data_IF_871053558445
#
_entry.id   IF_871053558445
#
_cell.length_a   1.000
_cell.length_b   1.000
_cell.length_c   1.000
_cell.angle_alpha   90.00
_cell.angle_beta   90.00
_cell.angle_gamma   90.00
#
_symmetry.space_group_name_H-M   'P 1'
#
loop_
_entity.id
_entity.type
_entity.pdbx_description
1 polymer ?
#
# COMPACT_ATOMS: atom_id res chain seq x y z
N UNK A 1 12.07 20.06 8.83
CA UNK A 1 12.29 18.84 8.20
C UNK A 1 11.58 17.56 8.75
N UNK A 2 11.44 17.04 8.04
CA UNK A 2 10.49 15.87 8.65
C UNK A 2 11.54 15.11 9.23
N UNK A 3 11.03 13.62 9.97
CA UNK A 3 12.07 12.71 10.12
C UNK A 3 12.52 11.71 8.92
N UNK A 4 13.51 11.44 9.25
CA UNK A 4 14.20 9.78 8.69
C UNK A 4 13.34 8.75 8.11
N UNK A 5 12.70 8.42 7.60
CA UNK A 5 12.45 6.69 7.28
C UNK A 5 13.29 5.78 8.14
N UNK A 6 12.48 4.98 9.15
CA UNK A 6 12.95 4.16 9.77
C UNK A 6 13.51 4.94 11.59
N UNK A 7 13.39 5.76 11.67
CA UNK A 7 13.71 6.44 13.08
C UNK A 7 12.71 6.19 13.82
N UNK A 8 12.64 6.31 15.39
CA UNK A 8 11.77 5.99 16.21
C UNK A 8 10.93 7.34 16.35
N UNK A 9 11.55 8.44 16.14
CA UNK A 9 10.67 9.90 15.63
C UNK A 9 9.87 9.91 14.71
N UNK A 10 10.21 9.12 13.34
CA UNK A 10 9.63 8.96 11.88
C UNK A 10 8.38 8.16 12.44
N UNK A 11 8.60 7.02 13.14
CA UNK A 11 7.13 6.33 13.60
C UNK A 11 6.41 6.66 14.51
N UNK A 12 6.44 7.58 15.63
CA UNK A 12 6.22 8.21 16.16
C UNK A 12 5.16 8.99 15.96
N UNK A 13 5.69 10.01 14.86
CA UNK A 13 5.19 10.93 13.91
C UNK A 13 4.22 10.20 12.81
N UNK A 14 4.14 9.11 12.34
CA UNK A 14 3.29 8.58 11.63
C UNK A 14 1.95 7.68 12.46
N UNK A 15 2.56 7.02 13.47
CA UNK A 15 1.84 6.66 14.99
C UNK A 15 0.74 8.00 15.26
N UNK A 16 1.31 9.18 15.79
CA UNK A 16 0.39 10.45 15.49
C UNK A 16 -0.83 10.32 14.89
N UNK A 17 -0.30 10.54 13.40
CA UNK A 17 -1.59 10.74 12.69
C UNK A 17 -2.33 9.44 12.42
N UNK A 18 -2.03 8.02 12.74
CA UNK A 18 -2.98 7.19 12.44
C UNK A 18 -3.32 6.98 14.16
N UNK A 19 -3.20 7.45 15.25
CA UNK A 19 -4.21 7.08 15.86
C UNK A 19 -5.64 8.33 16.16
N UNK A 20 -4.95 9.64 15.48
CA UNK A 20 -5.93 10.61 15.22
C UNK A 20 -7.10 10.05 14.26
N UNK A 21 -6.67 9.67 13.08
CA UNK A 21 -7.64 8.98 12.20
C UNK A 21 -8.26 8.22 12.41
N UNK A 22 -8.35 6.75 13.45
CA UNK A 22 -8.35 5.80 13.79
C UNK A 22 -9.65 6.31 14.79
N UNK A 23 -9.49 7.18 15.08
CA UNK A 23 -10.70 7.58 16.45
C UNK A 23 -11.41 8.70 16.05
N UNK A 24 -11.37 9.80 14.18
CA UNK A 24 -12.26 10.52 13.30
C UNK A 24 -12.97 9.21 12.90
N UNK A 25 -12.17 7.99 12.14
CA UNK A 25 -12.85 7.86 11.02
C UNK A 25 -13.76 5.81 11.31
N UNK A 26 -14.23 5.50 10.67
CA UNK A 26 -15.04 4.18 10.51
C UNK A 26 -15.03 3.68 9.50
N UNK A 27 -14.80 2.42 9.25
CA UNK A 27 -15.00 1.27 7.90
C UNK A 27 -16.18 2.07 7.01
N UNK A 28 -16.24 1.60 6.01
CA UNK A 28 -15.01 1.26 4.66
C UNK A 28 -13.65 2.97 4.98
N UNK A 29 -13.08 2.05 5.20
CA UNK A 29 -12.04 3.30 5.15
C UNK A 29 -11.80 3.62 3.69
N UNK A 30 -10.86 4.84 3.59
CA UNK A 30 -10.51 5.09 2.17
C UNK A 30 -9.26 4.73 1.38
N UNK A 31 -9.07 3.80 0.35
CA UNK A 31 -7.85 3.26 -0.09
C UNK A 31 -6.90 3.83 -0.38
N UNK A 32 -5.56 3.33 0.29
CA UNK A 32 -4.45 3.86 0.70
C UNK A 32 -4.25 4.76 1.53
N UNK A 33 -5.62 5.28 2.76
CA UNK A 33 -5.16 6.30 3.93
C UNK A 33 -4.26 5.42 5.05
N UNK A 34 -3.25 5.96 6.10
CA UNK A 34 -2.96 5.33 7.23
C UNK A 34 -4.07 4.35 8.05
N UNK A 35 -5.21 4.61 8.33
CA UNK A 35 -5.89 4.01 8.85
C UNK A 35 -6.46 2.53 8.10
N UNK A 36 -6.34 2.60 6.76
CA UNK A 36 -6.70 1.76 5.64
C UNK A 36 -5.66 0.28 5.46
N UNK A 37 -4.16 1.33 5.34
CA UNK A 37 -2.90 0.85 5.59
C UNK A 37 -3.22 0.08 6.68
N UNK A 38 -3.25 0.36 8.07
CA UNK A 38 -2.82 0.23 9.46
C UNK A 38 -4.38 -1.76 9.17
N UNK A 39 -5.19 -1.42 8.99
CA UNK A 39 -6.41 -2.61 8.92
C UNK A 39 -5.60 -3.34 8.24
N UNK A 40 -5.05 -2.82 6.67
CA UNK A 40 -4.45 -4.08 5.87
C UNK A 40 -3.28 -4.95 6.43
N UNK A 41 -2.24 -3.94 7.24
CA UNK A 41 -1.50 -5.03 7.41
C UNK A 41 -1.69 -5.89 9.04
N UNK A 42 -3.18 -5.57 9.46
CA UNK A 42 -3.32 -6.06 10.74
C UNK A 42 -3.80 -8.12 10.14
N UNK A 43 -4.32 -7.95 8.91
CA UNK A 43 -4.66 -8.82 8.13
C UNK A 43 -3.90 -9.76 7.51
N UNK A 44 -2.69 -9.23 7.17
CA UNK A 44 -1.41 -10.07 6.60
C UNK A 44 -1.44 -10.60 8.08
N UNK A 45 -0.77 -10.00 9.03
CA UNK A 45 -0.38 -10.02 10.03
C UNK A 45 -1.05 -11.53 10.57
N UNK A 46 -2.30 -11.69 10.96
CA UNK A 46 -3.16 -12.22 10.95
C UNK A 46 -3.24 -13.97 10.00
N UNK A 47 -2.69 -13.81 8.95
CA UNK A 47 -3.42 -14.55 7.52
C UNK A 47 -2.64 -16.01 7.47
N UNK A 48 -2.97 -17.41 8.18
CA UNK A 48 -1.76 -18.26 8.31
C UNK A 48 -1.51 -18.74 7.09
N UNK A 49 -2.40 -18.60 6.12
CA UNK A 49 -2.31 -19.23 4.37
C UNK A 49 -1.20 -18.45 3.50
N UNK A 50 -1.24 -17.20 4.24
CA UNK A 50 -0.12 -16.20 3.67
C UNK A 50 1.46 -16.72 4.37
N UNK A 51 1.45 -16.72 5.66
CA UNK A 51 2.36 -17.00 6.33
C UNK A 51 3.25 -18.38 5.72
N UNK A 52 2.58 -19.40 5.59
CA UNK A 52 2.76 -20.82 5.22
C UNK A 52 3.60 -20.07 3.41
N UNK A 53 2.65 -19.24 2.88
CA UNK A 53 2.63 -19.53 1.56
C UNK A 53 4.82 -18.62 1.44
N UNK A 54 4.55 -17.65 2.17
CA UNK A 54 5.53 -16.62 1.99
C UNK A 54 6.85 -17.57 3.45
N UNK A 55 6.80 -18.56 3.58
CA UNK A 55 7.50 -18.64 4.60
C UNK A 55 9.15 -18.72 4.29
N UNK A 56 9.83 -18.67 3.04
CA UNK A 56 10.80 -19.04 2.62
C UNK A 56 10.79 -16.94 2.24
N UNK A 57 10.15 -16.50 1.74
CA UNK A 57 10.54 -15.01 1.22
C UNK A 57 10.70 -14.32 2.10
N UNK A 58 11.72 -13.32 1.11
CA UNK A 58 12.87 -12.56 1.78
C UNK A 58 12.92 -11.21 0.58
N UNK A 59 12.29 -9.80 1.22
CA UNK A 59 12.73 -8.62 0.73
C UNK A 59 11.15 -7.72 0.94
N UNK A 60 11.60 -6.64 0.50
CA UNK A 60 10.58 -5.24 0.90
C UNK A 60 10.14 -5.49 -0.13
N UNK A 61 8.40 -5.24 -0.31
CA UNK A 61 7.25 -4.97 -1.40
C UNK A 61 6.89 -3.57 -1.27
N UNK A 62 6.93 -2.93 -2.35
CA UNK A 62 6.61 -1.17 -2.31
C UNK A 62 5.46 -1.57 -4.05
N UNK A 63 4.18 -1.28 -2.98
CA UNK A 63 3.20 -0.55 -3.96
C UNK A 63 3.30 0.65 -4.48
N UNK A 64 3.13 1.14 -5.38
CA UNK A 64 3.83 2.04 -6.21
C UNK A 64 2.20 2.71 -7.11
N UNK A 65 1.37 3.58 -6.66
CA UNK A 65 0.11 4.26 -7.65
C UNK A 65 1.03 5.59 -8.13
N UNK A 66 0.80 5.48 -9.33
CA UNK A 66 1.27 6.60 -10.47
C UNK A 66 0.06 7.71 -10.08
N UNK A 67 0.34 9.00 -10.15
CA UNK A 67 -0.53 10.45 -9.70
C UNK A 67 -1.21 9.80 -11.16
N UNK A 68 -2.50 10.61 -10.51
CA UNK A 68 -3.94 11.14 -11.77
C UNK A 68 -4.72 12.06 -11.48
N UNK A 69 -3.71 13.47 -11.54
CA UNK A 69 -4.43 14.68 -12.11
C UNK A 69 -5.97 14.68 -12.44
N UNK A 70 -6.35 13.88 -13.24
CA UNK A 70 -7.63 13.66 -13.62
C UNK A 70 -8.85 13.75 -12.54
N UNK A 71 -7.88 13.01 -11.81
CA UNK A 71 -9.01 12.97 -10.12
C UNK A 71 -8.48 13.93 -9.21
N UNK A 72 -7.72 14.65 -9.60
CA UNK A 72 -6.95 15.63 -8.86
C UNK A 72 -5.82 15.12 -7.34
N UNK A 73 -5.24 13.38 -7.56
CA UNK A 73 -4.10 13.57 -7.50
C UNK A 73 -3.10 13.72 -7.84
N UNK A 74 -2.26 14.78 -7.19
CA UNK A 74 -1.00 15.21 -8.33
C UNK A 74 -0.02 14.51 -7.89
N UNK A 75 0.02 13.79 -6.85
CA UNK A 75 1.17 12.93 -6.75
C UNK A 75 1.10 11.65 -6.45
N UNK A 76 2.51 10.40 -7.25
CA UNK A 76 2.50 9.17 -6.35
C UNK A 76 2.44 8.97 -5.13
N UNK A 77 1.90 7.55 -4.73
CA UNK A 77 1.85 7.34 -3.48
C UNK A 77 3.07 5.91 -3.43
N UNK A 78 3.65 5.46 -2.71
CA UNK A 78 4.24 4.46 -2.14
C UNK A 78 3.91 4.31 -0.71
N UNK A 79 3.52 2.55 -0.81
CA UNK A 79 3.18 2.05 0.37
C UNK A 79 4.19 1.07 0.57
N UNK A 80 5.06 0.88 1.26
CA UNK A 80 6.12 -0.15 1.77
C UNK A 80 5.54 -1.19 2.63
N UNK A 81 5.94 -2.74 1.94
CA UNK A 81 5.66 -3.44 3.17
C UNK A 81 6.86 -4.23 3.58
N UNK A 82 6.89 -4.73 4.62
CA UNK A 82 8.68 -5.12 5.11
C UNK A 82 7.87 -6.61 5.58
N UNK A 83 8.39 -7.76 5.13
CA UNK A 83 7.62 -9.14 4.27
C UNK A 83 9.40 -10.21 4.82
N UNK A 84 9.16 -10.62 5.43
CA UNK A 84 10.20 -11.65 5.98
C UNK A 84 9.57 -12.72 6.31
N UNK A 85 10.32 -13.89 5.82
CA UNK A 85 9.65 -15.73 6.02
C UNK A 85 8.62 -15.82 7.07
N UNK A 86 7.58 -15.30 6.09
CA UNK A 86 5.97 -15.51 5.97
C UNK A 86 5.43 -14.18 7.07
N UNK A 87 6.34 -13.51 7.19
CA UNK A 87 5.97 -12.31 8.80
C UNK A 87 5.58 -11.15 7.66
N UNK A 88 4.43 -10.38 8.13
CA UNK A 88 4.66 -8.65 8.10
C UNK A 88 4.91 -7.85 9.03
N UNK A 89 6.13 -7.49 9.32
CA UNK A 89 6.41 -6.45 10.16
C UNK A 89 5.98 -5.25 10.13
N UNK A 90 5.56 -4.86 9.07
CA UNK A 90 5.17 -3.33 8.63
C UNK A 90 4.34 -3.06 7.77
N UNK A 91 3.43 -2.64 7.91
CA UNK A 91 3.35 -1.28 6.24
C UNK A 91 3.42 -0.22 6.57
N UNK A 92 3.67 0.71 5.60
CA UNK A 92 3.95 2.24 5.70
C UNK A 92 3.57 2.66 4.26
N UNK A 93 2.92 4.06 4.53
CA UNK A 93 3.14 5.01 3.62
C UNK A 93 4.43 5.31 3.25
N UNK A 94 5.20 5.45 2.19
CA UNK A 94 6.77 5.86 2.58
C UNK A 94 6.85 7.10 1.45
N UNK A 95 8.23 7.74 1.91
CA UNK A 95 8.49 8.74 0.29
C UNK A 95 9.10 7.99 -0.76
N UNK A 96 9.19 8.70 -1.56
CA UNK A 96 9.85 8.50 -3.14
C UNK A 96 11.11 7.67 -3.03
N UNK A 97 11.68 7.99 -2.25
CA UNK A 97 13.16 7.75 -2.17
C UNK A 97 13.42 6.57 -1.08
N UNK A 98 12.73 6.29 0.08
CA UNK A 98 12.31 5.04 0.25
C UNK A 98 11.78 3.86 -0.24
N UNK A 99 10.37 4.07 -1.20
CA UNK A 99 9.37 3.37 -1.99
C UNK A 99 10.50 2.70 -3.28
N UNK A 100 11.56 3.46 -3.68
CA UNK A 100 11.83 3.29 -4.89
C UNK A 100 12.96 2.50 -4.55
N UNK A 101 13.68 2.40 -3.64
CA UNK A 101 14.63 1.82 -3.24
C UNK A 101 14.46 0.26 -3.06
N UNK A 102 13.43 -0.19 -2.54
CA UNK A 102 12.83 -1.46 -2.17
C UNK A 102 13.38 -2.42 -3.15
N UNK A 103 13.00 -4.13 -2.51
CA UNK A 103 13.60 -4.90 -3.68
C UNK A 103 12.76 -5.17 -4.42
N UNK A 104 11.59 -4.84 -4.59
CA UNK A 104 10.40 -5.11 -5.49
C UNK A 104 9.63 -3.97 -4.92
N UNK A 105 9.51 -3.64 -6.65
CA UNK A 105 8.64 -2.34 -6.95
C UNK A 105 7.49 -2.79 -7.79
N UNK A 106 6.12 -2.63 -7.49
CA UNK A 106 5.16 -2.76 -8.61
C UNK A 106 4.88 -1.27 -8.60
N UNK A 107 4.58 -0.75 -10.19
CA UNK A 107 4.12 0.57 -10.11
C UNK A 107 2.82 0.02 -11.09
N UNK A 108 1.92 0.90 -11.11
CA UNK A 108 0.83 0.82 -11.93
C UNK A 108 -0.22 2.30 -11.63
N UNK A 109 -1.15 2.13 -12.24
CA UNK A 109 -1.89 3.28 -12.56
C UNK A 109 -2.93 3.38 -11.24
N UNK A 110 -3.82 4.32 -10.87
CA UNK A 110 -5.00 4.26 -10.21
C UNK A 110 -6.25 3.13 -10.58
N UNK A 111 -6.70 3.37 -11.84
CA UNK A 111 -7.20 2.03 -12.17
C UNK A 111 -6.91 0.78 -12.37
N UNK A 112 -6.21 0.67 -12.50
CA UNK A 112 -5.36 -0.81 -12.73
C UNK A 112 -5.42 -0.96 -11.46
N UNK A 113 -4.82 -0.45 -10.21
CA UNK A 113 -4.69 -0.88 -8.57
C UNK A 113 -6.34 -1.22 -8.28
N UNK A 114 -7.15 0.10 -8.78
CA UNK A 114 -8.81 0.03 -8.08
C UNK A 114 -9.28 -2.06 -8.97
N UNK A 115 -8.83 -1.80 -10.40
CA UNK A 115 -9.22 -3.23 -10.67
C UNK A 115 -8.86 -4.18 -9.75
N UNK A 116 -7.75 -4.30 -9.84
CA UNK A 116 -6.99 -5.79 -9.03
C UNK A 116 -7.55 -5.80 -7.22
N UNK A 117 -7.78 -4.91 -6.84
CA UNK A 117 -8.20 -4.81 -5.73
C UNK A 117 -9.75 -4.76 -5.31
N UNK A 118 -10.47 -4.83 -6.63
CA UNK A 118 -12.09 -4.83 -6.78
C UNK A 118 -11.91 -6.62 -6.98
N UNK A 119 -10.76 -7.13 -7.08
CA UNK A 119 -10.93 -8.35 -7.94
C UNK A 119 -11.57 -8.66 -9.53
N UNK A 120 -11.11 -7.27 -10.13
CA UNK A 120 -11.60 -7.13 -11.61
C UNK A 120 -10.42 -7.68 -12.44
N UNK A 121 -8.94 -7.65 -12.18
CA UNK A 121 -8.07 -7.80 -12.62
C UNK A 121 -7.50 -8.25 -11.88
N UNK A 122 -6.71 -9.58 -12.40
CA UNK A 122 -6.04 -10.95 -11.53
C UNK A 122 -4.12 -9.92 -11.39
N UNK A 123 -3.66 -9.55 -10.05
CA UNK A 123 -2.51 -9.22 -9.69
C UNK A 123 -1.54 -9.66 -10.86
N UNK A 124 -1.74 -11.02 -11.13
CA UNK A 124 -0.36 -11.74 -11.41
C UNK A 124 -0.31 -11.45 -12.76
N UNK A 125 -2.02 -12.01 -13.28
CA UNK A 125 -2.00 -11.28 -15.01
C UNK A 125 -1.40 -10.09 -15.36
N UNK A 126 -2.09 -8.87 -14.20
CA UNK A 126 -1.73 -7.88 -14.68
C UNK A 126 -0.14 -7.36 -15.06
N UNK A 127 0.54 -8.13 -14.28
CA UNK A 127 2.28 -8.10 -14.18
C UNK A 127 2.54 -8.59 -15.51
N UNK A 128 1.92 -9.96 -15.59
CA UNK A 128 2.56 -10.70 -16.99
C UNK A 128 2.02 -9.66 -17.86
N UNK A 129 1.09 -9.00 -18.39
CA UNK A 129 0.55 -8.47 -19.08
C UNK A 129 1.35 -7.06 -19.14
N UNK A 130 2.46 -6.65 -18.30
CA UNK A 130 2.77 -5.07 -18.08
C UNK A 130 2.12 -4.08 -17.64
N UNK A 131 0.88 -4.32 -17.57
CA UNK A 131 0.02 -3.20 -16.57
C UNK A 131 0.57 -2.92 -15.62
N UNK A 132 1.36 -4.15 -14.53
CA UNK A 132 1.75 -3.37 -13.37
C UNK A 132 3.36 -3.63 -13.88
N UNK A 133 4.21 -2.58 -13.59
CA UNK A 133 5.28 -2.93 -13.99
C UNK A 133 5.48 -3.28 -13.10
N UNK A 134 7.15 -4.55 -13.04
CA UNK A 134 7.88 -4.72 -12.03
C UNK A 134 8.97 -4.17 -11.83
N UNK A 135 9.99 -3.90 -10.92
CA UNK A 135 11.13 -3.55 -10.98
C UNK A 135 11.69 -4.66 -9.81
N UNK A 136 12.83 -5.64 -9.99
CA UNK A 136 12.90 -7.01 -9.13
C UNK A 136 13.08 -7.93 -9.66
N UNK A 137 13.10 -9.04 -9.37
CA UNK A 137 13.08 -10.49 -9.76
C UNK A 137 11.95 -11.27 -10.09
N UNK A 138 11.99 -11.12 -10.89
CA UNK A 138 10.19 -11.85 -11.78
C UNK A 138 9.73 -12.83 -11.06
N UNK A 139 11.58 -14.10 -11.55
CA UNK A 139 11.32 -15.14 -11.40
C UNK A 139 11.13 -15.56 -10.10
N UNK A 140 11.67 -14.54 -9.09
CA UNK A 140 11.24 -14.84 -7.43
C UNK A 140 9.52 -14.64 -6.88
N UNK A 141 9.09 -13.98 -7.71
CA UNK A 141 7.61 -12.66 -7.68
C UNK A 141 6.90 -14.45 -8.44
N UNK A 142 7.15 -15.00 -9.53
CA UNK A 142 6.42 -16.15 -9.97
C UNK A 142 6.50 -17.23 -9.26
N UNK A 143 7.45 -17.88 -8.36
CA UNK A 143 8.00 -18.46 -7.71
C UNK A 143 6.82 -18.41 -6.20
N UNK A 144 7.09 -17.25 -5.61
CA UNK A 144 5.76 -17.26 -4.49
C UNK A 144 4.41 -16.44 -5.28
N UNK A 145 3.98 -17.19 -6.61
CA UNK A 145 2.72 -16.95 -6.95
C UNK A 145 1.49 -16.81 -5.69
N UNK A 146 1.36 -17.81 -4.71
CA UNK A 146 0.33 -17.78 -4.04
C UNK A 146 0.38 -17.33 -3.41
N UNK A 147 1.21 -16.68 -2.61
CA UNK A 147 1.78 -15.07 -1.48
C UNK A 147 1.45 -14.32 -2.33
N UNK A 148 1.46 -14.00 -3.09
CA UNK A 148 1.31 -12.88 -4.21
C UNK A 148 -0.28 -12.79 -4.37
N UNK A 149 -0.95 -13.92 -4.73
CA UNK A 149 -2.25 -13.50 -4.96
C UNK A 149 -2.92 -13.71 -3.82
N UNK A 150 -2.33 -14.28 -2.53
CA UNK A 150 -2.98 -13.61 -1.08
C UNK A 150 -3.04 -12.42 -0.86
N UNK A 151 -1.75 -11.68 -0.95
CA UNK A 151 -1.92 -10.81 -0.25
C UNK A 151 -2.60 -9.69 -1.26
N UNK A 152 -3.52 -9.78 -2.28
CA UNK A 152 -4.10 -8.97 -3.39
C UNK A 152 -5.52 -9.48 -2.82
N UNK A 153 -6.10 -10.92 -2.59
CA UNK A 153 -7.04 -11.86 -1.74
C UNK A 153 -7.43 -10.71 -0.17
N UNK A 154 -6.34 -10.73 0.67
CA UNK A 154 -7.08 -9.99 1.37
C UNK A 154 -6.96 -8.70 1.69
N UNK A 155 -6.44 -7.80 0.54
CA UNK A 155 -7.10 -6.52 0.15
C UNK A 155 -8.41 -6.25 -0.19
N UNK A 156 -8.35 -6.99 -0.99
CA UNK A 156 -10.03 -7.32 -1.52
C UNK A 156 -11.15 -7.52 -0.61
N UNK A 157 -10.59 -8.53 -0.10
CA UNK A 157 -11.17 -8.87 1.29
C UNK A 157 -11.89 -7.52 2.24
N UNK A 158 -10.74 -6.96 2.39
CA UNK A 158 -10.57 -5.51 3.50
C UNK A 158 -11.78 -4.49 2.32
N UNK A 159 -11.76 -4.27 1.40
CA UNK A 159 -12.56 -3.98 0.39
C UNK A 159 -11.81 -2.02 0.78
N UNK A 160 -13.04 -1.27 0.64
CA UNK A 160 -12.45 0.29 0.81
C UNK A 160 -12.96 0.88 -0.04
N UNK A 161 -13.49 2.70 0.24
CA UNK A 161 -13.57 3.53 -0.75
C UNK A 161 -12.44 4.24 -1.90
N UNK A 162 -12.86 3.62 -2.68
CA UNK A 162 -11.79 4.79 -3.82
C UNK A 162 -11.78 6.68 -4.19
N UNK A 163 -11.06 6.69 -4.06
CA UNK A 163 -11.18 8.56 -4.16
C UNK A 163 -12.11 9.00 -5.14
N UNK A 164 -12.12 8.07 -6.35
CA UNK A 164 -13.20 8.70 -7.70
C UNK A 164 -14.73 8.20 -7.05
N UNK A 165 -14.98 7.78 -5.82
CA UNK A 165 -16.27 7.32 -5.28
C UNK A 165 -16.45 8.12 -4.14
N UNK A 166 -15.75 9.42 -3.73
CA UNK A 166 -15.78 9.96 -2.52
C UNK A 166 -16.67 11.25 -3.26
N UNK A 167 -17.15 11.84 -2.23
CA UNK A 167 -17.75 13.51 -2.74
C UNK A 167 -16.47 14.60 -2.34
N UNK A 168 -16.92 15.98 -2.80
CA UNK A 168 -15.42 16.98 -3.38
C UNK A 168 -15.09 17.31 -1.76
N UNK A 169 -16.06 17.44 -0.42
CA UNK A 169 -15.11 17.53 0.61
C UNK A 169 -14.74 16.59 1.30
N UNK A 170 -14.98 15.19 0.77
CA UNK A 170 -14.32 13.99 1.48
C UNK A 170 -13.28 13.78 0.28
N UNK A 171 -12.56 14.26 -0.77
CA UNK A 171 -11.36 14.01 -1.86
C UNK A 171 -10.31 15.44 -1.32
N UNK A 172 -11.33 16.36 -0.97
CA UNK A 172 -10.37 18.00 -0.08
C UNK A 172 -9.84 17.15 1.38
N UNK A 173 -10.15 16.50 1.92
CA UNK A 173 -9.87 15.92 2.87
C UNK A 173 -8.65 15.12 2.65
N UNK A 174 -8.82 13.94 1.89
CA UNK A 174 -7.92 13.13 1.39
C UNK A 174 -6.64 13.64 0.95
N UNK A 175 -6.90 14.87 0.17
CA UNK A 175 -6.04 15.38 -0.19
C UNK A 175 -4.72 16.36 0.84
N UNK A 176 -5.54 16.99 1.58
CA UNK A 176 -4.90 17.67 3.05
C UNK A 176 -4.20 16.72 4.02
N UNK A 177 -4.71 15.58 3.51
CA UNK A 177 -4.07 14.36 4.37
C UNK A 177 -2.91 13.65 3.95
N UNK A 178 -3.17 13.64 2.44
CA UNK A 178 -1.65 13.99 1.80
C UNK A 178 -0.24 14.27 1.83
N UNK A 179 -0.76 15.50 2.00
CA UNK A 179 -0.05 17.09 2.44
C UNK A 179 0.67 17.10 3.55
N UNK A 180 -0.30 16.80 4.97
CA UNK A 180 0.51 16.22 5.86
C UNK A 180 1.37 15.28 5.95
N UNK A 181 1.05 14.73 4.94
CA UNK A 181 1.70 13.07 5.29
C UNK A 181 3.21 13.14 4.71
N UNK A 182 3.35 14.19 3.66
CA UNK A 182 3.89 14.69 3.18
C UNK A 182 4.83 15.41 4.10
N UNK A 183 4.53 16.67 4.75
CA UNK A 183 5.22 17.70 5.31
C UNK A 183 6.08 16.59 6.69
N UNK A 184 4.92 15.33 7.42
CA UNK A 184 5.38 15.14 8.27
C UNK A 184 6.27 13.65 8.42
N UNK A 185 6.48 13.23 7.00
CA UNK A 185 6.89 11.60 7.11
C UNK A 185 7.46 11.93 5.83
N UNK A 186 8.08 12.74 4.64
CA UNK A 186 8.73 13.16 3.32
C UNK A 186 9.70 14.67 4.01
#
# INVERSE_FOLDING_TARGET
>A
MAPAFGTDEWEAAYQEVLQRRLKEKSPPFVQGTPEWIAAYEKLVQGDAVYREAAAEWEGTVVLHSVAEPGLGIERDSYILMDLWHGECRSIRPVPPEVGEAADYVLTASYWTWKGTSCGELDTNKAVMQGKIKLKGDLSKIVRYNQASSRLGELSSQLGGRWFDELNPEEQEEVKLLGEELVEKLT
#
